data_IF_749737983751
#
_entry.id   IF_749737983751
#
_cell.length_a   1.000
_cell.length_b   1.000
_cell.length_c   1.000
_cell.angle_alpha   90.00
_cell.angle_beta   90.00
_cell.angle_gamma   90.00
#
_symmetry.space_group_name_H-M   'P 1'
#
loop_
_entity.id
_entity.type
_entity.pdbx_description
1 polymer ?
#
# COMPACT_ATOMS: atom_id res chain seq x y z
N UNK A 1 -42.97 -11.67 -37.59
CA UNK A 1 -41.86 -11.75 -37.56
C UNK A 1 -41.18 -10.62 -36.45
N UNK A 2 -41.30 -10.64 -35.54
CA UNK A 2 -40.60 -9.34 -34.56
C UNK A 2 -39.58 -9.92 -33.89
N UNK A 3 -37.94 -9.25 -34.04
CA UNK A 3 -37.10 -9.56 -33.26
C UNK A 3 -36.46 -7.93 -33.42
N UNK A 4 -36.70 -7.18 -32.44
CA UNK A 4 -35.64 -6.40 -31.07
C UNK A 4 -34.40 -6.47 -30.54
N UNK A 5 -33.62 -6.59 -30.37
CA UNK A 5 -33.37 -5.33 -30.48
C UNK A 5 -31.91 -4.90 -29.46
N UNK A 6 -31.49 -3.93 -30.20
CA UNK A 6 -29.74 -3.54 -29.91
C UNK A 6 -30.12 -3.08 -28.24
N UNK A 7 -30.18 -3.75 -27.17
CA UNK A 7 -29.94 -2.52 -26.50
C UNK A 7 -27.93 -2.48 -25.50
N UNK A 8 -27.33 -1.54 -25.71
CA UNK A 8 -26.65 -1.61 -24.73
C UNK A 8 -26.92 -1.04 -23.67
N UNK A 9 -26.53 -2.00 -22.21
CA UNK A 9 -26.94 -1.31 -20.86
C UNK A 9 -25.43 -1.06 -20.48
N UNK A 10 -25.08 0.37 -20.61
CA UNK A 10 -24.45 0.88 -19.61
C UNK A 10 -25.09 1.48 -18.64
N UNK A 11 -24.36 0.70 -17.34
CA UNK A 11 -24.85 1.04 -15.62
C UNK A 11 -23.96 1.86 -15.23
N UNK A 12 -24.32 3.50 -14.82
CA UNK A 12 -23.81 4.28 -14.44
C UNK A 12 -24.01 3.79 -12.85
N UNK A 13 -22.90 4.06 -11.60
CA UNK A 13 -23.13 4.33 -10.79
C UNK A 13 -22.04 4.96 -9.71
N UNK A 14 -22.06 6.61 -9.34
CA UNK A 14 -21.70 7.19 -8.37
C UNK A 14 -21.12 8.57 -9.25
N UNK A 15 -21.99 9.25 -10.34
CA UNK A 15 -21.71 10.83 -9.93
C UNK A 15 -21.73 11.79 -8.69
N UNK A 16 -20.96 12.43 -8.17
CA UNK A 16 -20.49 13.24 -7.81
C UNK A 16 -20.28 14.74 -8.80
N UNK A 17 -20.90 15.58 -8.43
CA UNK A 17 -20.43 16.72 -9.65
C UNK A 17 -19.69 17.85 -9.29
N UNK A 18 -18.88 18.07 -9.87
CA UNK A 18 -17.87 19.21 -9.93
C UNK A 18 -17.60 19.68 -11.19
N UNK A 19 -17.85 20.60 -11.73
CA UNK A 19 -18.00 21.61 -12.62
C UNK A 19 -16.56 21.98 -13.81
N UNK A 20 -16.90 21.95 -15.19
CA UNK A 20 -15.91 21.81 -16.30
C UNK A 20 -15.30 23.60 -15.96
N UNK A 21 -13.73 23.26 -16.16
CA UNK A 21 -13.08 24.74 -16.12
C UNK A 21 -12.62 24.29 -17.78
N UNK A 22 -12.79 24.86 -18.46
CA UNK A 22 -11.71 24.97 -19.73
C UNK A 22 -10.48 25.55 -20.21
N UNK A 23 -9.29 25.30 -20.41
CA UNK A 23 -8.59 25.57 -20.43
C UNK A 23 -7.41 24.56 -21.62
N UNK A 24 -6.66 25.40 -22.16
CA UNK A 24 -6.08 24.68 -23.43
C UNK A 24 -4.43 24.23 -22.89
N UNK A 25 -4.16 22.69 -23.83
CA UNK A 25 -3.00 22.28 -24.23
C UNK A 25 -1.76 22.60 -23.44
N UNK A 26 -0.41 21.74 -23.43
CA UNK A 26 0.06 20.75 -23.82
C UNK A 26 1.03 20.70 -22.94
N UNK A 27 0.85 19.16 -22.76
CA UNK A 27 2.24 18.37 -22.08
C UNK A 27 1.62 16.53 -22.35
N UNK A 28 2.40 16.34 -23.43
CA UNK A 28 2.61 14.64 -23.35
C UNK A 28 3.19 14.25 -21.95
N UNK A 29 2.86 14.42 -20.80
CA UNK A 29 3.47 13.72 -19.76
C UNK A 29 3.65 11.86 -19.96
N UNK A 30 5.09 11.36 -19.55
CA UNK A 30 4.75 10.06 -20.16
C UNK A 30 3.86 9.62 -19.36
N UNK A 31 2.99 8.66 -19.83
CA UNK A 31 2.53 7.49 -18.99
C UNK A 31 2.83 7.17 -18.02
N UNK A 32 2.18 7.44 -16.46
CA UNK A 32 3.08 7.05 -15.66
C UNK A 32 2.78 5.60 -15.44
N UNK A 33 4.51 4.99 -15.24
CA UNK A 33 4.28 3.13 -14.95
C UNK A 33 2.75 3.02 -14.29
N UNK A 34 2.30 2.07 -15.03
CA UNK A 34 1.28 0.88 -14.71
C UNK A 34 2.01 0.81 -13.02
N UNK A 35 1.23 1.27 -11.70
CA UNK A 35 1.93 0.35 -10.50
C UNK A 35 1.57 -1.08 -10.94
N UNK A 36 2.90 -1.74 -10.58
CA UNK A 36 2.87 -3.34 -10.07
C UNK A 36 1.74 -4.20 -9.70
N UNK A 37 1.83 -3.01 -8.40
CA UNK A 37 0.41 -3.51 -7.64
C UNK A 37 -0.24 -2.45 -7.01
N UNK A 38 -1.74 -2.46 -7.35
CA UNK A 38 -2.64 -1.29 -6.76
C UNK A 38 -2.87 -2.01 -5.64
N UNK A 39 -3.17 -1.70 -4.81
CA UNK A 39 -4.07 -2.11 -3.09
C UNK A 39 -5.05 -1.16 -2.74
N UNK A 40 -6.28 -1.77 -2.70
CA UNK A 40 -7.22 -0.70 -2.04
C UNK A 40 -7.88 -1.73 -0.86
N UNK A 41 -8.21 -0.78 0.61
CA UNK A 41 -8.58 -1.32 1.40
C UNK A 41 -10.65 -1.23 0.73
N UNK A 42 -10.83 -2.34 1.60
CA UNK A 42 -12.43 -2.94 0.88
C UNK A 42 -13.31 -3.21 2.15
N UNK A 43 -12.62 -3.31 3.22
CA UNK A 43 -13.52 -3.08 4.42
C UNK A 43 -12.34 -3.61 5.98
N UNK A 44 -13.23 -3.27 7.53
CA UNK A 44 -12.73 -2.80 8.48
C UNK A 44 -13.51 -3.95 9.35
N UNK A 45 -13.26 -4.60 10.47
CA UNK A 45 -13.93 -4.89 11.19
C UNK A 45 -14.41 -3.82 12.62
N UNK A 46 -15.41 -4.00 13.34
CA UNK A 46 -16.17 -3.23 13.96
C UNK A 46 -15.07 -2.54 15.12
N UNK A 47 -14.21 -3.28 15.56
CA UNK A 47 -12.81 -2.89 16.62
C UNK A 47 -11.64 -2.33 15.73
N UNK A 48 -12.03 -2.49 14.24
CA UNK A 48 -10.66 -1.50 13.38
C UNK A 48 -9.38 -2.65 13.72
N UNK A 49 -9.46 -3.97 14.68
CA UNK A 49 -7.96 -4.69 14.71
C UNK A 49 -8.00 -5.43 13.13
N UNK A 50 -8.69 -5.54 12.24
CA UNK A 50 -8.94 -6.43 10.94
C UNK A 50 -9.54 -5.79 9.96
N UNK A 51 -8.66 -5.88 8.69
CA UNK A 51 -9.10 -4.89 7.70
C UNK A 51 -9.04 -6.14 6.26
N UNK A 52 -9.82 -5.80 5.36
CA UNK A 52 -9.81 -6.34 3.90
C UNK A 52 -9.11 -5.50 3.07
N UNK A 53 -8.00 -6.29 2.09
CA UNK A 53 -7.75 -5.48 0.99
C UNK A 53 -7.81 -6.09 -0.30
N UNK A 54 -8.58 -5.49 -1.08
CA UNK A 54 -7.76 -5.76 -2.29
C UNK A 54 -6.81 -5.85 -3.21
N UNK A 55 -5.73 -7.09 -3.86
CA UNK A 55 -4.46 -6.50 -4.29
C UNK A 55 -4.31 -7.18 -5.99
N UNK A 56 -4.66 -6.08 -6.87
CA UNK A 56 -4.40 -5.88 -8.31
C UNK A 56 -2.60 -6.81 -8.40
N UNK A 57 -2.48 -8.17 -8.33
CA UNK A 57 -0.85 -8.55 -8.48
C UNK A 57 -0.46 -8.51 -10.33
N UNK A 58 0.42 -8.31 -10.38
CA UNK A 58 1.72 -8.66 -11.36
C UNK A 58 1.62 -10.30 -10.67
N UNK A 59 0.87 -11.28 -11.58
CA UNK A 59 1.39 -12.58 -11.14
C UNK A 59 2.61 -13.15 -11.93
N UNK A 60 3.87 -12.30 -12.00
CA UNK A 60 4.94 -13.10 -11.44
C UNK A 60 5.89 -13.36 -10.55
N UNK A 61 5.93 -14.22 -9.99
CA UNK A 61 6.86 -14.75 -8.70
C UNK A 61 8.07 -15.21 -9.61
N UNK A 62 8.08 -15.15 -10.98
CA UNK A 62 9.44 -15.70 -11.55
C UNK A 62 10.22 -15.00 -12.34
N UNK A 63 11.60 -15.11 -11.82
CA UNK A 63 12.20 -14.76 -13.19
C UNK A 63 12.38 -15.59 -14.34
N UNK A 64 11.17 -16.23 -14.99
CA UNK A 64 11.43 -17.12 -15.72
C UNK A 64 10.37 -16.77 -17.16
N UNK A 65 9.32 -15.65 -17.00
CA UNK A 65 8.63 -15.21 -17.29
C UNK A 65 9.33 -13.75 -18.62
N UNK A 66 9.46 -14.13 -19.85
CA UNK A 66 10.49 -12.73 -20.80
C UNK A 66 9.00 -12.28 -21.65
N UNK A 67 7.82 -12.23 -21.03
CA UNK A 67 6.97 -11.92 -21.29
C UNK A 67 5.68 -11.65 -20.09
N UNK A 68 5.20 -10.53 -19.79
CA UNK A 68 4.24 -9.96 -19.25
C UNK A 68 3.27 -10.71 -19.48
N UNK A 69 2.34 -10.97 -18.15
CA UNK A 69 1.06 -11.82 -18.56
C UNK A 69 -0.27 -11.28 -19.71
N UNK A 70 -0.85 -11.39 -20.32
CA UNK A 70 -1.84 -11.06 -21.01
C UNK A 70 -3.15 -10.25 -20.21
N UNK A 71 -3.42 -9.30 -21.15
CA UNK A 71 -5.03 -9.14 -20.42
C UNK A 71 -5.94 -10.08 -20.70
N UNK A 72 -6.52 -10.14 -19.93
CA UNK A 72 -7.65 -11.29 -19.44
C UNK A 72 -9.04 -9.93 -19.84
N UNK A 73 -9.57 -10.85 -21.16
CA UNK A 73 -10.60 -10.51 -21.80
C UNK A 73 -11.90 -10.10 -20.38
N UNK A 74 -12.34 -8.79 -20.36
CA UNK A 74 -13.46 -8.54 -19.53
C UNK A 74 -12.77 -7.60 -18.09
N UNK A 75 -12.12 -7.65 -18.00
CA UNK A 75 -10.94 -7.70 -16.24
C UNK A 75 -10.76 -6.11 -16.45
N UNK A 76 -11.03 -5.40 -15.55
CA UNK A 76 -11.00 -4.14 -15.18
C UNK A 76 -10.41 -3.87 -13.76
N UNK A 77 -9.69 -3.04 -13.58
CA UNK A 77 -9.71 -2.33 -12.38
C UNK A 77 -10.65 -1.72 -11.67
N UNK A 78 -10.31 -1.27 -10.24
CA UNK A 78 -11.17 -0.46 -9.39
C UNK A 78 -11.12 0.97 -10.23
N UNK A 79 -10.13 1.16 -10.72
CA UNK A 79 -10.58 3.02 -11.52
C UNK A 79 -10.73 2.78 -13.27
N UNK A 80 -11.51 1.39 -13.45
CA UNK A 80 -12.22 1.34 -14.90
C UNK A 80 -11.15 1.23 -15.70
N UNK A 81 -10.05 0.56 -15.51
CA UNK A 81 -8.68 0.59 -16.15
C UNK A 81 -8.24 -1.00 -16.56
N UNK A 82 -8.15 -1.91 -17.85
CA UNK A 82 -7.60 -2.94 -17.93
C UNK A 82 -5.98 -3.01 -17.08
N UNK A 83 -5.89 -4.44 -16.28
CA UNK A 83 -5.06 -4.53 -15.89
C UNK A 83 -4.27 -5.81 -16.38
N UNK A 84 -3.51 -6.16 -16.12
CA UNK A 84 -2.61 -7.81 -16.10
C UNK A 84 -2.11 -8.35 -15.04
N UNK A 85 -2.00 -9.22 -14.97
CA UNK A 85 -2.29 -10.51 -13.43
C UNK A 85 -3.44 -10.85 -13.10
N UNK A 86 -3.18 -11.18 -11.62
CA UNK A 86 -3.84 -11.61 -11.23
C UNK A 86 -5.03 -10.48 -10.08
N UNK A 87 -5.74 -10.88 -9.29
CA UNK A 87 -6.79 -10.63 -8.42
C UNK A 87 -6.67 -11.20 -7.23
N UNK A 88 -6.20 -10.43 -5.88
CA UNK A 88 -6.22 -11.26 -4.60
C UNK A 88 -7.51 -10.26 -3.89
N UNK A 89 -7.97 -10.83 -2.94
CA UNK A 89 -8.21 -10.07 -1.37
C UNK A 89 -7.75 -11.31 -0.74
N UNK A 90 -7.26 -10.17 0.49
CA UNK A 90 -6.22 -10.43 1.78
C UNK A 90 -7.14 -9.90 2.77
N UNK A 91 -7.07 -10.86 3.92
CA UNK A 91 -7.48 -10.08 5.23
C UNK A 91 -6.59 -10.40 6.03
N UNK A 92 -6.49 -9.14 6.82
CA UNK A 92 -5.33 -9.09 7.94
C UNK A 92 -5.93 -8.73 9.08
N UNK A 93 -4.77 -9.30 10.34
CA UNK A 93 -4.89 -9.22 11.66
C UNK A 93 -3.54 -8.58 11.80
N UNK A 94 -3.86 -7.07 12.49
CA UNK A 94 -2.21 -6.35 12.70
C UNK A 94 -1.48 -6.89 11.17
N UNK A 95 -0.27 -6.82 11.35
CA UNK A 95 0.63 -6.82 9.90
C UNK A 95 0.45 -8.17 9.44
N UNK A 96 -0.35 -9.48 9.72
CA UNK A 96 -0.19 -10.56 9.22
C UNK A 96 -1.69 -10.98 8.02
N UNK A 97 -1.58 -11.44 7.06
CA UNK A 97 -2.44 -12.10 6.53
C UNK A 97 -3.05 -13.31 7.16
N UNK A 98 -4.15 -13.08 7.60
CA UNK A 98 -4.83 -14.56 7.90
C UNK A 98 -5.47 -15.15 6.87
N UNK A 99 -6.37 -14.25 5.89
CA UNK A 99 -6.47 -15.42 4.84
C UNK A 99 -6.31 -14.26 3.36
N UNK A 100 -6.39 -15.43 2.17
CA UNK A 100 -6.28 -15.05 1.04
C UNK A 100 -7.11 -15.75 -0.22
N UNK A 101 -7.94 -14.91 -0.76
CA UNK A 101 -9.03 -15.59 -1.79
C UNK A 101 -8.18 -15.13 -3.18
N UNK A 102 -7.77 -16.12 -4.11
CA UNK A 102 -7.93 -15.37 -5.03
C UNK A 102 -8.98 -15.82 -6.26
N UNK A 103 -9.34 -14.56 -6.41
CA UNK A 103 -10.27 -14.14 -7.21
C UNK A 103 -10.47 -14.11 -8.79
N UNK A 104 -8.65 -13.86 -9.49
CA UNK A 104 -8.77 -14.08 -10.74
C UNK A 104 -7.31 -14.51 -11.10
N UNK A 105 -6.99 -15.31 -11.72
CA UNK A 105 -5.56 -15.75 -12.49
C UNK A 105 -5.85 -15.39 -13.95
N UNK A 106 -4.50 -14.75 -14.29
CA UNK A 106 -3.64 -14.19 -15.35
C UNK A 106 -3.67 -15.36 -16.47
N UNK A 107 -2.79 -17.00 -15.77
CA UNK A 107 -2.58 -17.50 -16.78
C UNK A 107 -2.91 -18.83 -16.34
N UNK A 108 -3.57 -20.09 -16.39
CA UNK A 108 -4.46 -19.11 -17.41
C UNK A 108 -6.21 -18.33 -17.14
N UNK A 109 -6.42 -17.58 -18.11
CA UNK A 109 -7.06 -16.67 -17.41
C UNK A 109 -8.81 -17.24 -16.79
N UNK A 110 -8.54 -16.82 -15.54
CA UNK A 110 -10.25 -17.47 -14.85
C UNK A 110 -11.20 -16.76 -15.80
N UNK A 111 -12.01 -17.60 -16.08
CA UNK A 111 -13.48 -17.22 -16.48
C UNK A 111 -14.29 -16.09 -15.47
N UNK A 112 -15.03 -15.10 -16.15
CA UNK A 112 -14.89 -14.25 -15.77
C UNK A 112 -16.35 -14.45 -14.50
N UNK A 113 -17.26 -15.42 -15.05
CA UNK A 113 -18.45 -15.97 -14.06
C UNK A 113 -17.97 -16.64 -13.10
N UNK A 114 -16.57 -17.75 -12.56
CA UNK A 114 -15.66 -18.11 -11.97
C UNK A 114 -15.33 -17.08 -10.98
N UNK A 115 -14.72 -15.67 -11.70
CA UNK A 115 -14.22 -14.69 -10.70
C UNK A 115 -15.73 -14.09 -10.08
N UNK A 116 -16.54 -14.22 -10.50
CA UNK A 116 -17.60 -13.95 -10.02
C UNK A 116 -18.44 -14.80 -8.40
N UNK A 117 -18.50 -15.89 -8.96
CA UNK A 117 -18.52 -16.60 -7.89
C UNK A 117 -17.75 -17.04 -6.83
N UNK A 118 -16.28 -16.39 -7.02
CA UNK A 118 -15.07 -16.53 -6.28
C UNK A 118 -15.30 -15.42 -5.36
N UNK A 119 -15.45 -14.17 -5.92
CA UNK A 119 -15.60 -12.62 -5.25
C UNK A 119 -16.38 -12.61 -4.35
N UNK A 120 -18.03 -13.30 -4.61
CA UNK A 120 -18.85 -13.68 -4.11
C UNK A 120 -18.86 -13.96 -2.39
N UNK A 121 -17.95 -15.42 -2.87
CA UNK A 121 -17.84 -16.45 -1.69
C UNK A 121 -16.91 -15.68 -0.68
N UNK A 122 -15.69 -14.79 -1.34
CA UNK A 122 -14.57 -14.23 -0.60
C UNK A 122 -15.40 -13.17 -0.01
N UNK A 123 -16.47 -12.59 -0.33
CA UNK A 123 -16.93 -11.12 0.19
C UNK A 123 -18.09 -11.90 1.25
N UNK A 124 -18.68 -13.34 1.18
CA UNK A 124 -19.37 -13.74 2.17
C UNK A 124 -18.23 -13.94 3.55
N UNK A 125 -17.20 -14.95 3.24
CA UNK A 125 -16.44 -15.09 4.45
C UNK A 125 -15.89 -13.92 4.85
N UNK A 126 -15.28 -13.20 4.28
CA UNK A 126 -14.88 -11.55 5.48
C UNK A 126 -16.04 -11.40 6.33
N UNK A 127 -17.80 -11.09 5.54
CA UNK A 127 -18.60 -10.76 6.51
C UNK A 127 -18.79 -11.73 8.10
N UNK A 128 -18.53 -12.89 7.57
CA UNK A 128 -18.55 -14.43 8.52
C UNK A 128 -17.44 -13.92 9.76
N UNK A 129 -16.41 -13.05 9.41
CA UNK A 129 -14.78 -13.17 9.69
C UNK A 129 -15.24 -11.47 10.69
N UNK A 130 -16.39 -11.34 10.44
CA UNK A 130 -16.88 -9.39 10.92
C UNK A 130 -16.11 -8.65 10.49
N UNK A 131 -15.86 -8.36 9.02
CA UNK A 131 -15.45 -7.47 8.45
C UNK A 131 -16.54 -6.82 7.46
N UNK A 132 -16.79 -5.85 7.70
CA UNK A 132 -17.95 -4.84 7.39
C UNK A 132 -17.31 -4.20 6.22
N UNK A 133 -17.87 -4.19 5.04
CA UNK A 133 -17.06 -4.24 3.88
C UNK A 133 -17.63 -2.64 3.21
N UNK A 134 -19.15 -2.16 4.33
CA UNK A 134 -19.34 -0.71 4.05
C UNK A 134 -17.98 0.42 4.55
N UNK A 135 -17.37 0.12 5.44
CA UNK A 135 -16.54 0.54 6.32
C UNK A 135 -14.92 0.35 5.82
N UNK A 136 -15.02 1.38 4.53
CA UNK A 136 -13.76 1.12 3.78
C UNK A 136 -12.65 2.36 4.39
N UNK A 137 -13.15 3.06 5.48
CA UNK A 137 -12.13 4.17 5.79
C UNK A 137 -11.18 5.11 4.95
N UNK A 138 -10.44 6.00 5.27
CA UNK A 138 -9.46 6.97 4.51
C UNK A 138 -8.54 6.54 4.11
N UNK A 139 -7.72 6.89 2.89
CA UNK A 139 -6.29 6.89 2.85
C UNK A 139 -5.67 8.31 3.06
N UNK A 140 -4.44 8.33 3.31
CA UNK A 140 -4.03 9.69 4.03
C UNK A 140 -2.24 9.48 2.86
N UNK A 141 -2.03 10.33 2.11
CA UNK A 141 -0.74 10.32 0.83
C UNK A 141 -0.14 11.74 2.20
N UNK A 142 1.65 11.16 1.70
CA UNK A 142 2.46 12.18 2.37
C UNK A 142 1.95 13.26 1.60
N UNK A 143 2.22 14.21 2.32
CA UNK A 143 2.64 15.67 2.05
C UNK A 143 3.82 15.97 0.64
N UNK A 144 4.75 15.41 0.86
CA UNK A 144 6.04 15.05 -0.73
C UNK A 144 6.31 13.87 -0.63
N UNK A 145 7.26 13.71 -2.02
CA UNK A 145 7.43 12.78 -2.78
C UNK A 145 8.97 12.46 -1.12
N UNK A 146 9.53 11.55 -0.58
CA UNK A 146 10.00 11.14 -0.16
C UNK A 146 11.83 11.97 -0.76
N UNK A 147 12.32 12.65 0.19
CA UNK A 147 13.22 13.38 -0.29
C UNK A 147 14.53 12.47 -0.51
N UNK A 148 15.04 12.28 -0.92
CA UNK A 148 16.32 11.48 -1.78
C UNK A 148 17.56 11.64 -0.66
N UNK A 149 17.70 9.87 -0.01
CA UNK A 149 19.01 10.18 1.00
C UNK A 149 19.67 10.66 0.91
N UNK A 150 20.33 11.72 2.06
CA UNK A 150 21.88 12.33 2.41
C UNK A 150 22.92 11.38 2.02
N UNK A 151 23.96 11.41 1.16
CA UNK A 151 25.10 10.25 0.57
C UNK A 151 25.99 10.53 2.39
N UNK A 152 25.77 9.60 3.23
CA UNK A 152 27.00 10.16 4.34
C UNK A 152 27.62 9.01 4.10
N UNK A 153 28.98 9.82 4.09
CA UNK A 153 30.75 9.21 3.97
C UNK A 153 31.15 7.90 4.71
N UNK A 154 31.20 6.76 4.09
CA UNK A 154 33.24 6.28 3.89
C UNK A 154 32.66 5.20 5.20
N UNK A 155 31.39 3.86 5.11
CA UNK A 155 31.58 2.85 6.21
C UNK A 155 31.27 1.90 5.53
N UNK A 156 32.05 0.67 6.03
CA UNK A 156 30.87 -0.68 5.00
C UNK A 156 29.58 -0.98 5.12
N UNK A 157 28.51 0.31 5.08
CA UNK A 157 27.05 0.11 5.83
C UNK A 157 26.60 1.33 4.97
N UNK A 158 26.13 1.04 3.67
CA UNK A 158 25.27 2.55 3.15
C UNK A 158 24.38 2.46 3.67
N UNK A 159 23.55 3.48 4.17
CA UNK A 159 22.73 3.93 4.66
C UNK A 159 21.93 4.69 3.99
N UNK A 160 20.31 4.61 4.09
CA UNK A 160 19.36 5.12 3.23
C UNK A 160 18.16 5.76 4.66
N UNK A 161 17.84 6.77 4.60
CA UNK A 161 17.46 7.42 6.17
C UNK A 161 16.41 8.46 5.26
N UNK A 162 15.06 8.26 5.45
CA UNK A 162 14.15 9.38 4.93
C UNK A 162 13.22 9.75 5.97
N UNK A 163 12.65 10.97 6.13
CA UNK A 163 11.07 11.03 6.79
C UNK A 163 10.12 11.12 6.34
N UNK A 164 8.87 10.78 6.37
CA UNK A 164 7.44 11.61 5.31
C UNK A 164 6.69 11.84 6.62
N UNK A 165 5.68 12.97 5.93
CA UNK A 165 4.75 13.38 7.41
C UNK A 165 3.44 13.61 6.70
N UNK A 166 2.25 13.03 7.14
CA UNK A 166 0.87 12.59 6.87
C UNK A 166 -0.03 13.47 7.60
N UNK A 167 -1.02 14.16 7.25
CA UNK A 167 -2.15 14.97 7.89
C UNK A 167 -2.91 13.81 8.35
N UNK A 168 -3.59 13.58 9.56
CA UNK A 168 -4.76 13.13 9.83
C UNK A 168 -5.96 13.90 9.22
N UNK A 169 -7.06 13.29 8.04
CA UNK A 169 -7.78 14.15 7.87
C UNK A 169 -9.38 13.76 8.67
N UNK A 170 -9.35 13.06 9.89
CA UNK A 170 -10.28 12.60 10.34
C UNK A 170 -10.07 11.94 11.86
N UNK A 171 -10.51 11.27 12.83
CA UNK A 171 -10.76 10.68 13.75
C UNK A 171 -10.14 11.90 15.40
N UNK A 172 -9.77 11.11 16.29
CA UNK A 172 -9.38 11.71 17.56
C UNK A 172 -8.70 12.92 17.30
N UNK A 173 -7.49 12.44 16.54
CA UNK A 173 -6.21 13.29 16.11
C UNK A 173 -6.53 14.11 15.19
N UNK A 174 -7.31 14.12 14.49
CA UNK A 174 -7.70 14.77 13.07
C UNK A 174 -6.52 16.46 13.16
N UNK A 175 -6.08 16.85 12.40
CA UNK A 175 -4.98 18.11 12.06
C UNK A 175 -3.65 17.70 12.59
N UNK A 176 -3.41 16.80 13.38
CA UNK A 176 -1.85 15.77 13.67
C UNK A 176 -1.51 15.16 12.80
N UNK A 177 -0.77 15.62 12.74
CA UNK A 177 0.75 14.54 11.58
C UNK A 177 1.48 13.19 12.15
N UNK A 178 1.08 12.17 11.52
CA UNK A 178 2.00 10.87 11.59
C UNK A 178 3.73 11.10 10.82
N UNK A 179 4.62 10.67 11.90
CA UNK A 179 5.72 11.00 11.33
C UNK A 179 6.58 9.29 10.99
N UNK A 180 6.79 9.36 9.89
CA UNK A 180 7.09 8.23 9.45
C UNK A 180 8.88 8.35 9.06
N UNK A 181 9.51 7.97 9.91
CA UNK A 181 11.32 7.98 9.83
C UNK A 181 11.19 6.58 9.51
N UNK A 182 12.69 5.97 8.17
CA UNK A 182 12.80 4.89 7.94
C UNK A 182 14.39 5.08 7.97
N UNK A 183 15.08 3.64 8.32
CA UNK A 183 16.45 3.46 7.65
C UNK A 183 16.83 2.47 7.26
N UNK A 184 17.48 2.33 6.57
CA UNK A 184 17.72 0.82 5.02
C UNK A 184 19.46 0.65 5.87
N UNK A 185 19.48 -0.40 6.28
CA UNK A 185 20.94 -0.81 6.78
C UNK A 185 21.43 -2.13 5.46
N UNK A 186 22.48 -1.61 4.28
CA UNK A 186 22.84 -2.61 3.99
C UNK A 186 24.87 -3.01 4.67
N UNK A 187 24.03 -4.83 4.79
CA UNK A 187 25.51 -5.38 5.70
C UNK A 187 26.39 -5.92 4.42
N UNK A 188 27.54 -5.71 3.37
CA UNK A 188 28.28 -6.86 3.15
C UNK A 188 28.91 -7.55 4.41
N UNK A 189 28.89 -8.95 3.76
CA UNK A 189 29.81 -9.77 4.44
C UNK A 189 30.89 -9.48 4.20
N UNK A 190 31.95 -9.72 5.61
CA UNK A 190 33.37 -9.39 5.72
C UNK A 190 33.85 -10.14 4.85
N UNK A 191 33.84 -11.19 3.80
CA UNK A 191 34.66 -11.81 3.02
C UNK A 191 33.59 -11.57 1.58
N UNK A 192 32.67 -10.22 1.45
CA UNK A 192 32.75 -10.01 0.01
C UNK A 192 33.68 -9.67 -0.92
N UNK A 193 34.87 -9.13 -0.21
CA UNK A 193 35.91 -8.65 -1.26
C UNK A 193 36.42 -9.52 -1.67
N UNK A 194 36.39 -10.94 -1.43
CA UNK A 194 37.18 -12.10 -1.90
C UNK A 194 36.20 -13.27 -2.53
N UNK A 195 35.16 -13.08 -2.53
CA UNK A 195 34.27 -13.79 -3.11
C UNK A 195 32.81 -13.14 -3.95
N UNK A 196 33.09 -12.74 -4.49
CA UNK A 196 31.62 -12.01 -5.27
C UNK A 196 30.52 -12.43 -5.87
N UNK A 197 30.44 -13.92 -5.61
CA UNK A 197 29.17 -14.66 -5.40
C UNK A 197 28.79 -14.40 -4.18
N UNK A 198 29.21 -14.08 -2.68
CA UNK A 198 28.36 -13.71 -1.50
C UNK A 198 27.24 -12.73 -1.27
N UNK A 199 26.40 -13.12 -0.70
CA UNK A 199 25.12 -12.31 -0.37
C UNK A 199 25.20 -11.22 0.17
N UNK A 200 24.60 -9.93 -0.09
CA UNK A 200 24.79 -8.54 0.33
C UNK A 200 23.33 -8.81 1.48
N UNK A 201 23.22 -8.96 2.75
CA UNK A 201 22.06 -8.80 3.42
C UNK A 201 21.13 -7.52 3.34
N UNK A 202 20.32 -7.05 3.38
CA UNK A 202 19.66 -5.36 3.13
C UNK A 202 18.34 -5.41 3.96
N UNK A 203 18.47 -4.61 5.45
CA UNK A 203 16.83 -5.05 6.28
C UNK A 203 16.76 -3.09 6.37
N UNK A 204 15.45 -2.96 6.71
CA UNK A 204 15.18 -1.58 6.67
C UNK A 204 14.02 -1.88 8.11
N UNK A 205 14.12 -0.78 8.86
CA UNK A 205 13.49 -0.11 9.97
C UNK A 205 12.61 0.96 9.68
N UNK A 206 11.32 0.90 9.91
CA UNK A 206 10.55 1.79 9.88
C UNK A 206 9.84 2.58 11.19
N UNK A 207 10.49 3.55 11.56
CA UNK A 207 9.26 4.07 12.82
C UNK A 207 8.48 5.01 12.75
N UNK A 208 7.47 4.74 13.68
CA UNK A 208 5.84 5.49 13.04
C UNK A 208 6.13 6.38 14.69
N UNK A 209 5.61 7.53 14.69
CA UNK A 209 5.16 8.26 15.38
C UNK A 209 4.04 8.93 15.00
N UNK A 210 3.20 9.74 16.64
CA UNK A 210 2.22 10.43 16.59
C UNK A 210 2.64 12.39 16.90
N UNK A 211 3.12 13.55 16.04
CA UNK A 211 3.54 14.44 16.06
C UNK A 211 2.15 15.51 16.51
N UNK A 212 2.04 15.95 18.06
CA UNK A 212 1.50 17.05 18.78
C UNK A 212 2.01 17.87 19.01
N UNK A 213 2.26 19.32 18.33
CA UNK A 213 2.64 20.42 18.45
C UNK A 213 4.35 19.95 18.48
N UNK A 214 4.82 20.51 19.29
CA UNK A 214 6.47 20.14 19.79
C UNK A 214 6.93 18.67 20.08
N UNK A 215 5.93 17.96 20.53
CA UNK A 215 5.86 17.05 20.98
C UNK A 215 5.82 15.50 19.76
N UNK A 216 6.80 14.54 19.98
CA UNK A 216 6.41 12.73 19.55
C UNK A 216 6.19 11.75 20.19
N UNK A 217 5.41 11.41 20.08
CA UNK A 217 4.88 9.92 20.64
C UNK A 217 5.30 8.64 19.58
N UNK A 218 5.85 7.87 20.12
CA UNK A 218 6.12 7.04 19.49
C UNK A 218 4.90 5.99 19.32
N UNK A 219 5.10 5.44 18.31
CA UNK A 219 3.48 3.96 17.89
C UNK A 219 3.73 3.19 17.50
N UNK A 220 5.22 3.03 16.96
CA UNK A 220 5.39 1.31 16.80
C UNK A 220 6.89 1.61 15.59
N UNK A 221 7.73 0.16 15.89
CA UNK A 221 8.63 0.07 15.02
C UNK A 221 8.34 -0.87 14.32
N UNK A 222 8.96 -0.88 13.01
CA UNK A 222 8.23 -2.44 11.76
C UNK A 222 9.97 -2.13 11.36
N UNK A 223 10.52 -3.99 11.54
CA UNK A 223 11.81 -4.20 10.66
C UNK A 223 11.21 -4.96 9.48
N UNK A 224 12.10 -4.62 8.68
CA UNK A 224 11.73 -5.27 6.93
C UNK A 224 13.23 -5.92 6.32
N UNK A 225 12.71 -7.16 6.23
CA UNK A 225 14.18 -7.93 5.84
C UNK A 225 14.58 -8.81 7.36
N UNK A 226 15.62 -9.63 6.89
CA UNK A 226 16.32 -9.36 5.94
C UNK A 226 16.29 -9.95 4.71
N UNK A 227 16.69 -9.60 3.40
CA UNK A 227 16.77 -10.15 2.21
C UNK A 227 18.12 -9.80 1.33
N UNK A 228 17.96 -11.09 0.76
CA UNK A 228 19.56 -11.62 0.82
C UNK A 228 19.79 -11.41 -1.01
N UNK A 229 20.68 -10.75 -1.45
CA UNK A 229 21.33 -10.81 -2.82
C UNK A 229 22.52 -11.16 -3.17
N UNK A 230 23.14 -11.60 -4.33
CA UNK A 230 24.30 -12.07 -4.71
C UNK A 230 24.80 -10.85 -4.97
N UNK A 231 26.34 -10.58 -4.76
CA UNK A 231 27.19 -9.52 -5.42
C UNK A 231 27.09 -9.32 -6.48
N UNK A 232 27.24 -10.64 -7.82
CA UNK A 232 26.90 -10.57 -8.59
C UNK A 232 25.23 -10.45 -9.23
N UNK A 233 24.45 -10.14 -8.49
CA UNK A 233 23.46 -9.63 -8.66
C UNK A 233 23.34 -8.46 -8.16
N UNK A 234 24.13 -7.35 -8.78
CA UNK A 234 24.38 -5.75 -7.72
C UNK A 234 22.68 -5.61 -7.87
N UNK A 235 21.97 -5.45 -6.66
CA UNK A 235 20.59 -5.52 -6.92
C UNK A 235 20.34 -4.26 -5.93
N UNK A 236 19.29 -3.50 -6.33
CA UNK A 236 18.92 -2.24 -5.42
C UNK A 236 17.43 -3.01 -4.63
N UNK A 237 17.55 -2.28 -3.46
CA UNK A 237 16.49 -2.92 -2.49
C UNK A 237 16.28 -1.55 -1.65
N UNK A 238 15.41 -0.49 -2.04
CA UNK A 238 14.47 0.28 -1.71
C UNK A 238 13.61 0.22 -0.91
N UNK A 239 13.34 -0.01 -0.15
CA UNK A 239 11.77 0.57 0.90
C UNK A 239 11.46 2.04 1.08
N UNK A 240 10.49 2.21 0.65
CA UNK A 240 10.02 3.72 0.93
C UNK A 240 8.97 4.44 1.49
N UNK A 241 7.82 4.64 2.20
CA UNK A 241 6.73 5.21 2.46
C UNK A 241 5.86 5.45 1.40
N UNK A 242 5.02 4.87 1.05
CA UNK A 242 3.59 4.97 -0.06
C UNK A 242 2.65 5.84 0.86
N UNK A 243 1.96 5.35 1.87
CA UNK A 243 0.71 5.95 2.21
C UNK A 243 0.10 4.86 3.50
N UNK A 244 -1.24 5.81 4.02
CA UNK A 244 -1.56 5.44 5.24
C UNK A 244 -2.81 5.04 4.95
N UNK A 245 -3.34 4.04 5.24
CA UNK A 245 -4.79 3.22 4.63
C UNK A 245 -5.70 3.58 6.17
N UNK A 246 -6.62 3.94 6.43
CA UNK A 246 -7.12 5.00 7.41
C UNK A 246 -8.64 4.32 7.70
N UNK A 247 -8.57 3.96 9.36
CA UNK A 247 -10.02 3.26 9.71
C UNK A 247 -10.81 4.21 9.44
N UNK A 248 -12.25 3.84 9.40
CA UNK A 248 -13.26 4.90 9.86
C UNK A 248 -13.28 5.48 10.70
N UNK A 249 -13.33 5.72 11.87
CA UNK A 249 -12.99 6.07 12.85
C UNK A 249 -11.60 7.10 13.20
N UNK A 250 -10.68 6.92 12.34
CA UNK A 250 -9.60 7.20 12.31
C UNK A 250 -8.67 6.79 13.68
N UNK A 251 -8.89 6.23 14.17
CA UNK A 251 -8.39 5.33 15.63
C UNK A 251 -6.97 4.38 15.15
N UNK A 252 -7.05 4.02 14.57
CA UNK A 252 -6.26 3.09 13.51
C UNK A 252 -5.92 3.40 11.91
N UNK A 253 -4.36 3.20 11.79
CA UNK A 253 -4.25 3.05 10.41
C UNK A 253 -3.03 1.99 10.12
N UNK A 254 -3.61 1.75 8.60
CA UNK A 254 -2.12 0.58 8.37
C UNK A 254 -0.93 1.70 7.47
N UNK A 255 0.09 1.00 7.98
CA UNK A 255 1.25 1.88 7.18
C UNK A 255 1.86 1.14 6.01
N UNK A 256 1.43 1.39 4.63
CA UNK A 256 2.00 1.09 3.44
C UNK A 256 3.57 1.65 2.72
N UNK A 257 4.21 0.69 2.61
CA UNK A 257 5.24 0.85 2.24
C UNK A 257 5.31 0.43 0.45
N UNK A 258 6.23 1.27 0.09
CA UNK A 258 6.64 1.16 -1.48
C UNK A 258 8.17 -0.02 -1.37
N UNK A 259 7.97 -0.89 -2.56
CA UNK A 259 9.46 -1.89 -2.65
C UNK A 259 9.84 -1.36 -3.88
N UNK A 260 11.00 -1.09 -4.00
CA UNK A 260 11.72 -0.99 -5.31
C UNK A 260 12.67 -2.04 -4.99
N UNK A 261 12.56 -2.92 -5.99
CA UNK A 261 13.71 -4.04 -5.69
C UNK A 261 14.02 -4.60 -7.16
N UNK A 262 15.22 -4.86 -7.19
CA UNK A 262 16.29 -5.39 -8.73
C UNK A 262 17.58 -5.92 -8.98
N UNK A 263 18.07 -6.20 -9.96
CA UNK A 263 19.37 -6.63 -10.29
C UNK A 263 19.30 -6.04 -11.60
N UNK A 264 20.56 -6.62 -12.04
CA UNK A 264 21.31 -7.10 -13.68
C UNK A 264 19.88 -7.39 -14.47
N UNK A 265 19.17 -8.72 -14.01
CA UNK A 265 18.10 -9.02 -14.65
C UNK A 265 16.64 -8.28 -15.36
N UNK A 266 16.58 -7.42 -13.90
CA UNK A 266 15.25 -7.28 -13.59
C UNK A 266 15.15 -6.08 -12.38
N UNK A 267 13.66 -5.41 -12.75
CA UNK A 267 13.37 -4.83 -11.62
C UNK A 267 11.89 -4.89 -11.36
N UNK A 268 11.18 -5.00 -9.84
CA UNK A 268 9.80 -5.28 -9.38
C UNK A 268 9.76 -3.88 -8.62
N UNK A 269 8.17 -3.61 -8.77
CA UNK A 269 8.08 -2.59 -7.67
C UNK A 269 6.74 -3.23 -6.91
N UNK A 270 6.36 -2.70 -5.76
CA UNK A 270 5.11 -3.61 -4.96
C UNK A 270 5.06 -2.61 -3.70
N UNK A 271 3.52 -2.46 -3.67
CA UNK A 271 3.47 -1.72 -2.40
C UNK A 271 3.15 -3.47 -1.15
N UNK A 272 3.83 -2.95 -0.02
CA UNK A 272 3.76 -3.88 1.27
C UNK A 272 2.64 -3.56 2.49
N UNK A 273 2.17 -4.12 3.43
CA UNK A 273 1.09 -3.92 4.44
C UNK A 273 2.55 -4.24 5.51
N UNK A 274 2.74 -2.81 6.25
CA UNK A 274 4.00 -2.83 6.85
C UNK A 274 3.28 -3.56 8.65
N UNK A 275 2.33 -2.75 8.88
CA UNK A 275 1.57 -3.75 10.03
C UNK A 275 0.31 -2.05 10.13
N UNK A 276 -0.41 -2.93 10.72
CA UNK A 276 -1.25 -1.96 12.04
C UNK A 276 -1.18 -1.13 12.67
N UNK A 277 -1.59 0.04 12.93
CA UNK A 277 -1.37 0.92 14.66
C UNK A 277 -2.30 1.76 14.96
N UNK A 278 -2.14 0.97 16.45
CA UNK A 278 -3.09 1.97 16.91
C UNK A 278 -3.02 3.26 17.36
N UNK A 279 -3.62 4.52 17.53
CA UNK A 279 -3.49 5.45 18.52
C UNK A 279 -3.80 5.77 19.49
N UNK A 280 -3.22 5.91 20.48
CA UNK A 280 -3.76 6.60 21.77
C UNK A 280 -4.76 6.93 21.70
N UNK A 281 -5.68 6.85 23.08
CA UNK A 281 -6.57 7.79 23.19
C UNK A 281 -5.80 9.36 23.16
N UNK A 282 -6.75 10.62 22.30
CA UNK A 282 -6.27 12.02 22.95
C UNK A 282 -6.45 11.90 24.31
N UNK A 283 -5.33 12.86 24.88
CA UNK A 283 -5.40 13.44 26.53
C UNK A 283 -6.65 14.45 26.29
N UNK A 284 -7.57 14.29 27.27
CA UNK A 284 -8.52 15.12 27.45
C UNK A 284 -7.97 16.25 27.04
N UNK A 285 -7.93 17.48 26.79
CA UNK A 285 -7.70 18.88 27.17
C UNK A 285 -8.54 19.24 28.47
N UNK A 286 -7.60 19.64 29.58
CA UNK A 286 -8.11 19.03 30.62
C UNK A 286 -8.99 20.92 30.39
N UNK A 287 -10.40 20.37 30.89
CA UNK A 287 -11.36 21.70 30.52
C UNK A 287 -10.77 22.72 31.21
N UNK A 288 -10.91 24.10 30.92
CA UNK A 288 -10.36 25.27 31.02
C UNK A 288 -11.48 25.28 32.32
N UNK A 289 -10.94 24.79 33.74
CA UNK A 289 -11.76 25.29 34.97
C UNK A 289 -11.75 26.82 34.59
N UNK A 290 -13.03 27.00 34.48
CA UNK A 290 -13.22 28.59 34.29
C UNK A 290 -13.31 28.76 35.83
N UNK A 291 -12.29 29.75 36.38
CA UNK A 291 -11.89 30.62 37.46
C UNK A 291 -13.38 31.50 37.90
N UNK A 292 -13.95 31.17 38.69
CA UNK A 292 -15.09 31.75 39.31
C UNK A 292 -14.85 33.64 39.06
N UNK A 293 -15.92 34.10 38.70
CA UNK A 293 -15.87 35.53 38.52
C UNK A 293 -15.79 36.07 40.19
N UNK A 294 -14.89 36.88 40.21
CA UNK A 294 -15.08 37.94 41.49
C UNK A 294 -15.78 38.84 41.97
#
# INVERSE_FOLDING_TARGET
MFRCSSLLIALLLLTSTAALSKGKATAKTPAAPEMPNDLQIIGWSKDEKRFAIRLYDLAVETNELDEPPPYCPGYINHRGKKFRGGLRIQLFGGAKAINTWNIQDAQPCTPPDAARDRLAQAKAALTEQGVDLTAIGGVAMPAQKPKPPSKSSKSRTWFTAGASAVALPSGPWAGQRIEIAYRVDHRESASANKDPSRPITSQATFKVGLRSGKGLTPLGEFPLGPTDWSAMQAGHWTPTFDRLLLSPSGKSFVVLVHMDEGSMGGGSSYSLVLGLVELPPRPETASATSAPAR
#
